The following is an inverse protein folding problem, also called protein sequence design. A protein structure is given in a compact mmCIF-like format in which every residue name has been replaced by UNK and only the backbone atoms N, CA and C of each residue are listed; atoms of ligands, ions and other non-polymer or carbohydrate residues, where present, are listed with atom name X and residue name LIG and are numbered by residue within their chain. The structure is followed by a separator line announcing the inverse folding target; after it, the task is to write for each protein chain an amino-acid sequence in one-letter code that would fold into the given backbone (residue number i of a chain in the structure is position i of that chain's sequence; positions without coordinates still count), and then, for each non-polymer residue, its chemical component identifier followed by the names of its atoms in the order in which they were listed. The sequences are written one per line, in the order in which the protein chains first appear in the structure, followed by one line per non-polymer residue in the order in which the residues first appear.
data_IF_701035168402
#
_entry.id   IF_701035168402
#
_cell.length_a   1.000
_cell.length_b   1.000
_cell.length_c   1.000
_cell.angle_alpha   90.00
_cell.angle_beta   90.00
_cell.angle_gamma   90.00
#
_symmetry.space_group_name_H-M   'P 1'
#
loop_
_entity.id
_entity.type
_entity.pdbx_description
1 polymer ?
#
# COMPACT_ATOMS: atom_id res chain seq x y z
N UNK A 1 7.85 -13.61 53.04
CA UNK A 1 7.02 -14.39 52.21
C UNK A 1 6.52 -14.32 51.04
N UNK A 2 5.78 -14.79 49.96
CA UNK A 2 5.90 -14.54 48.74
C UNK A 2 4.25 -14.09 48.45
N UNK A 3 3.69 -12.86 48.07
CA UNK A 3 2.91 -12.66 47.19
C UNK A 3 2.96 -13.07 46.01
N UNK A 4 2.27 -14.02 45.72
CA UNK A 4 2.19 -14.59 44.39
C UNK A 4 1.13 -14.07 43.45
N UNK A 5 1.25 -12.62 42.64
CA UNK A 5 0.44 -11.70 41.75
C UNK A 5 1.01 -12.71 40.38
N UNK A 6 -0.33 -13.88 40.38
CA UNK A 6 -0.80 -13.98 39.25
C UNK A 6 -1.16 -13.10 38.11
N UNK A 7 -0.53 -13.02 37.19
CA UNK A 7 -1.03 -12.10 36.09
C UNK A 7 -2.02 -13.25 35.20
N UNK A 8 -2.94 -12.41 34.74
CA UNK A 8 -3.84 -13.10 33.96
C UNK A 8 -2.97 -13.51 32.52
N UNK A 9 -3.34 -14.57 31.99
CA UNK A 9 -2.58 -15.08 30.85
C UNK A 9 -3.02 -14.20 29.81
N UNK A 10 -2.26 -13.88 28.81
CA UNK A 10 -2.35 -12.86 27.94
C UNK A 10 -2.57 -13.93 26.59
N UNK A 11 -4.04 -14.24 26.01
CA UNK A 11 -4.82 -14.72 25.09
C UNK A 11 -3.87 -14.19 23.95
N UNK A 12 -2.91 -15.14 23.10
CA UNK A 12 -2.94 -14.80 22.17
C UNK A 12 -4.13 -15.02 20.90
N UNK A 13 -5.24 -13.39 21.19
CA UNK A 13 -5.60 -13.67 20.39
C UNK A 13 -5.50 -12.93 19.25
N UNK A 14 -6.37 -13.68 18.20
CA UNK A 14 -6.06 -12.97 17.00
C UNK A 14 -6.28 -11.65 16.19
N UNK A 15 -5.19 -11.43 15.60
CA UNK A 15 -4.56 -10.12 14.78
C UNK A 15 -6.06 -9.78 14.39
N UNK A 16 -6.64 -8.13 14.87
CA UNK A 16 -8.34 -7.96 14.45
C UNK A 16 -8.06 -7.23 13.15
N UNK A 17 -8.93 -7.47 12.16
CA UNK A 17 -8.28 -7.13 10.57
C UNK A 17 -8.08 -5.51 10.52
N UNK A 18 -6.96 -5.36 10.69
CA UNK A 18 -6.85 -3.45 10.55
C UNK A 18 -7.77 -3.25 9.35
N UNK A 19 -9.19 -2.65 9.91
CA UNK A 19 -9.87 -1.54 9.51
C UNK A 19 -8.97 -0.06 9.27
N UNK A 20 -6.97 -0.04 9.00
CA UNK A 20 -7.05 0.98 8.48
C UNK A 20 -7.63 1.27 7.06
N UNK A 21 -8.60 1.83 6.73
CA UNK A 21 -9.24 2.26 5.88
C UNK A 21 -8.08 4.01 5.88
N UNK A 22 -6.85 3.51 5.85
CA UNK A 22 -5.71 4.51 5.38
C UNK A 22 -6.55 4.87 4.10
N UNK A 23 -7.41 5.20 3.98
CA UNK A 23 -7.24 7.01 2.76
C UNK A 23 -5.58 6.95 2.86
N UNK A 24 -4.56 6.15 2.16
CA UNK A 24 -3.09 6.67 1.88
C UNK A 24 -3.98 7.68 0.75
N UNK A 25 -3.88 8.99 1.07
CA UNK A 25 -3.44 9.50 0.12
C UNK A 25 -1.84 9.48 0.53
N UNK A 26 -1.40 8.78 -0.50
CA UNK A 26 -0.11 8.28 -0.29
C UNK A 26 0.80 9.87 -1.14
N UNK A 27 1.31 10.83 -0.67
CA UNK A 27 2.12 11.87 -1.09
C UNK A 27 3.25 11.27 -1.34
N UNK A 28 3.18 10.33 -2.64
CA UNK A 28 4.71 9.88 -3.43
C UNK A 28 4.97 11.21 -3.96
N UNK A 29 6.32 11.49 -2.71
CA UNK A 29 6.93 11.93 -2.89
C UNK A 29 8.16 11.79 -4.46
N UNK A 30 7.30 12.57 -5.31
CA UNK A 30 8.59 12.18 -6.67
C UNK A 30 9.75 12.63 -6.65
N UNK A 31 10.64 12.08 -5.99
CA UNK A 31 12.30 12.50 -5.87
C UNK A 31 12.28 12.16 -7.46
N UNK A 32 12.98 13.28 -8.85
CA UNK A 32 13.56 13.50 -9.25
C UNK A 32 15.09 13.69 -9.09
N UNK A 33 15.86 12.54 -9.24
CA UNK A 33 17.45 13.43 -9.41
C UNK A 33 17.42 13.90 -10.60
N UNK A 34 17.82 15.46 -10.14
CA UNK A 34 18.30 16.29 -11.10
C UNK A 34 19.99 16.61 -11.11
N UNK A 35 20.54 15.94 -12.13
CA UNK A 35 22.06 15.74 -11.61
C UNK A 35 22.71 17.20 -12.92
N UNK A 36 23.00 18.18 -11.63
CA UNK A 36 24.11 19.26 -12.34
C UNK A 36 24.17 19.55 -13.70
N UNK A 37 23.64 19.73 -14.45
CA UNK A 37 24.32 20.57 -16.04
C UNK A 37 23.80 21.73 -15.96
N UNK A 38 24.30 22.96 -15.90
CA UNK A 38 24.12 24.63 -16.01
C UNK A 38 23.84 24.72 -17.62
N UNK A 39 22.57 24.51 -18.21
CA UNK A 39 22.25 24.81 -19.61
C UNK A 39 20.62 24.68 -19.70
N UNK A 40 20.13 26.11 -19.49
CA UNK A 40 18.76 26.51 -19.57
C UNK A 40 18.21 25.68 -20.53
N UNK A 41 18.18 24.18 -20.82
CA UNK A 41 17.18 23.88 -21.68
C UNK A 41 15.68 24.43 -21.07
N UNK A 42 15.12 24.86 -21.51
CA UNK A 42 13.57 24.98 -20.85
C UNK A 42 13.14 23.34 -20.47
N UNK A 43 12.65 23.56 -19.47
CA UNK A 43 12.40 21.98 -18.54
C UNK A 43 11.02 21.24 -19.30
N UNK A 44 11.54 19.75 -20.37
CA UNK A 44 10.68 19.13 -21.25
C UNK A 44 9.28 18.91 -20.14
N UNK A 45 9.80 19.21 -18.93
CA UNK A 45 8.47 19.05 -18.01
C UNK A 45 7.28 20.57 -17.71
N UNK A 46 6.42 20.58 -18.70
CA UNK A 46 5.67 21.19 -18.78
C UNK A 46 4.64 21.07 -17.44
N UNK A 47 4.38 22.01 -16.95
CA UNK A 47 3.23 21.76 -16.27
C UNK A 47 1.69 20.98 -16.63
N UNK A 48 1.43 20.83 -17.61
CA UNK A 48 0.51 20.03 -18.70
C UNK A 48 0.78 18.61 -18.16
N UNK A 49 2.53 18.11 -18.61
CA UNK A 49 2.96 16.97 -18.59
C UNK A 49 2.78 16.66 -17.53
N UNK A 50 2.98 17.25 -16.37
CA UNK A 50 3.19 16.95 -14.86
C UNK A 50 1.91 16.23 -14.56
N UNK A 51 0.55 17.18 -14.90
CA UNK A 51 -0.44 16.59 -14.61
C UNK A 51 -1.54 15.69 -14.77
N UNK A 52 -0.97 15.31 -16.53
CA UNK A 52 -1.28 14.07 -16.74
C UNK A 52 -0.63 12.83 -16.57
N UNK A 53 0.71 13.29 -16.08
CA UNK A 53 1.19 12.01 -15.36
C UNK A 53 0.79 11.86 -13.52
N UNK A 54 0.13 12.70 -13.30
CA UNK A 54 -0.58 12.63 -11.74
C UNK A 54 -1.53 11.66 -12.18
N UNK A 55 -2.85 11.89 -13.26
CA UNK A 55 -3.90 11.41 -13.46
C UNK A 55 -3.28 10.27 -14.00
N UNK A 56 -2.12 9.97 -14.85
CA UNK A 56 -2.23 8.17 -15.03
C UNK A 56 -1.55 7.80 -14.02
N UNK A 57 -1.08 7.94 -13.01
CA UNK A 57 -0.51 7.83 -11.42
C UNK A 57 -1.72 7.34 -10.57
N UNK A 58 -2.77 7.97 -10.55
CA UNK A 58 -4.06 7.85 -9.78
C UNK A 58 -4.68 7.20 -10.50
N UNK A 59 -4.63 7.19 -11.83
CA UNK A 59 -5.31 5.45 -12.42
C UNK A 59 -5.39 4.30 -12.17
N UNK A 60 -3.72 4.02 -12.57
CA UNK A 60 -3.02 3.03 -12.18
C UNK A 60 -2.93 2.94 -11.09
N UNK A 61 -2.93 3.60 -9.36
CA UNK A 61 -3.67 2.81 -8.81
C UNK A 61 -4.58 1.87 -8.10
N UNK A 62 -5.60 3.29 -8.89
CA UNK A 62 -7.49 2.16 -8.51
C UNK A 62 -7.36 1.29 -9.48
N UNK A 63 -6.45 1.16 -10.83
CA UNK A 63 -6.92 -0.11 -11.40
C UNK A 63 -6.18 -1.27 -10.27
N UNK A 64 -4.68 -0.92 -9.79
CA UNK A 64 -4.04 -1.72 -9.13
C UNK A 64 -4.97 -2.49 -8.07
N UNK A 65 -5.65 -1.92 -7.07
CA UNK A 65 -6.06 -2.13 -6.08
C UNK A 65 -7.63 -2.43 -6.26
N UNK A 66 -8.15 -2.88 -7.14
CA UNK A 66 -9.37 -3.43 -8.09
C UNK A 66 -8.86 -4.64 -8.45
N UNK A 67 -7.14 -5.01 -8.94
CA UNK A 67 -7.11 -6.54 -9.56
C UNK A 67 -6.41 -7.21 -7.79
N UNK A 68 -5.96 -6.78 -6.95
CA UNK A 68 -5.54 -7.40 -5.70
C UNK A 68 -7.28 -7.71 -5.31
N UNK A 69 -7.78 -6.96 -5.12
CA UNK A 69 -9.49 -7.34 -4.46
C UNK A 69 -9.88 -8.18 -5.38
N UNK A 70 -9.57 -8.72 -6.54
CA UNK A 70 -10.13 -9.71 -7.43
C UNK A 70 -9.56 -10.66 -7.74
N UNK A 71 -7.89 -10.95 -7.31
CA UNK A 71 -7.17 -11.72 -6.95
C UNK A 71 -7.57 -12.42 -5.41
N UNK A 72 -7.33 -11.55 -4.32
CA UNK A 72 -7.26 -11.92 -2.62
C UNK A 72 -8.41 -13.53 -2.85
N UNK A 73 -9.85 -13.07 -3.20
CA UNK A 73 -10.55 -14.41 -3.01
C UNK A 73 -10.30 -15.65 -3.77
N UNK A 74 -9.89 -15.52 -5.22
CA UNK A 74 -9.57 -16.60 -5.66
C UNK A 74 -8.49 -17.08 -4.99
N UNK A 75 -7.19 -16.55 -4.23
CA UNK A 75 -6.19 -17.46 -3.66
C UNK A 75 -6.83 -17.57 -2.22
N UNK A 76 -7.48 -17.40 -1.41
CA UNK A 76 -8.16 -18.04 -0.59
C UNK A 76 -9.23 -19.26 -0.85
N UNK A 77 -9.66 -19.21 -1.88
CA UNK A 77 -10.71 -20.65 -2.14
C UNK A 77 -9.72 -21.74 -2.58
N UNK A 78 -8.40 -21.07 -3.39
CA UNK A 78 -7.06 -22.17 -3.86
C UNK A 78 -6.85 -23.23 -2.65
N UNK A 79 -6.08 -21.94 -1.34
CA UNK A 79 -6.36 -22.67 -0.14
C UNK A 79 -6.71 -23.52 0.47
N UNK A 80 -8.18 -23.08 0.70
CA UNK A 80 -9.37 -23.74 1.25
C UNK A 80 -9.40 -25.00 0.54
N UNK A 81 -9.71 -25.00 -0.88
CA UNK A 81 -9.36 -26.66 -1.84
C UNK A 81 -7.83 -27.11 -1.62
N UNK A 82 -7.08 -26.45 -1.47
CA UNK A 82 -5.26 -27.70 -1.06
C UNK A 82 -5.75 -27.73 0.48
N UNK A 83 -6.31 -27.29 1.60
CA UNK A 83 -6.23 -27.76 2.91
C UNK A 83 -7.23 -28.58 3.07
N UNK A 84 -8.13 -29.15 2.45
CA UNK A 84 -9.44 -30.12 2.79
C UNK A 84 -8.69 -31.57 2.05
N UNK A 85 -7.40 -32.06 1.13
CA UNK A 85 -6.75 -33.19 0.72
C UNK A 85 -5.42 -33.59 1.72
#
# INVERSE_FOLDING_TARGET
SSEETRAPPLEEGEIPPTQSEQEEEDVVELVTTTGDRDVVDPDPFTSESAQILIGEIMGCNLHIKKNINDVIPKNKNIIDVLGRV
#
